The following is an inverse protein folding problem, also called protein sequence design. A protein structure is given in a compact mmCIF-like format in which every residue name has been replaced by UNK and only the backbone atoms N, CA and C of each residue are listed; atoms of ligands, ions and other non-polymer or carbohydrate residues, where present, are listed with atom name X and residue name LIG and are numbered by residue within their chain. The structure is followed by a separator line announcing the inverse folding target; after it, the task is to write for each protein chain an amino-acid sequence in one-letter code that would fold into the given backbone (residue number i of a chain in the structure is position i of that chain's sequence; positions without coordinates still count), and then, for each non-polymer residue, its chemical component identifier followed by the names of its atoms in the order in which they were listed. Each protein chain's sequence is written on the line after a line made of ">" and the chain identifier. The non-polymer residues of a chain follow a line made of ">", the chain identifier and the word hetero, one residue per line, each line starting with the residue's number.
data_IF_242763980412
#
_entry.id   IF_242763980412
#
_cell.length_a   1.000
_cell.length_b   1.000
_cell.length_c   1.000
_cell.angle_alpha   90.00
_cell.angle_beta   90.00
_cell.angle_gamma   90.00
#
_symmetry.space_group_name_H-M   'P 1'
#
loop_
_entity.id
_entity.type
_entity.pdbx_description
1 polymer ?
#
# COMPACT_ATOMS: atom_id res chain seq x y z
N UNK A 1 -4.50 -10.28 -17.81
CA UNK A 1 -4.73 -10.63 -16.43
C UNK A 1 -5.85 -10.00 -15.71
N UNK A 2 -6.30 -11.05 -15.26
CA UNK A 2 -7.55 -11.07 -14.45
C UNK A 2 -7.60 -9.78 -13.29
N UNK A 3 -8.61 -9.03 -13.22
CA UNK A 3 -8.29 -7.87 -12.61
C UNK A 3 -8.12 -8.17 -10.40
N UNK A 4 -9.32 -9.75 -10.61
CA UNK A 4 -8.96 -9.93 -9.44
C UNK A 4 -7.67 -10.75 -9.23
N UNK A 5 -7.06 -11.37 -9.75
CA UNK A 5 -5.60 -12.14 -9.83
C UNK A 5 -4.53 -11.06 -9.94
N UNK A 6 -4.77 -9.54 -10.33
CA UNK A 6 -4.07 -8.78 -9.83
C UNK A 6 -4.02 -8.16 -8.49
N UNK A 7 -5.02 -7.92 -8.17
CA UNK A 7 -5.30 -7.52 -6.62
C UNK A 7 -4.97 -8.76 -5.68
N UNK A 8 -4.92 -10.14 -6.25
CA UNK A 8 -4.42 -11.23 -5.30
C UNK A 8 -2.89 -10.67 -5.11
N UNK A 9 -2.36 -10.83 -6.17
CA UNK A 9 -0.96 -10.44 -6.35
C UNK A 9 0.15 -9.17 -5.62
N UNK A 10 -1.16 -8.36 -5.53
CA UNK A 10 -0.63 -6.97 -4.77
C UNK A 10 -0.85 -7.05 -3.54
N UNK A 11 -1.83 -8.16 -2.84
CA UNK A 11 -2.04 -8.21 -1.85
C UNK A 11 -1.09 -8.82 -0.85
N UNK A 12 -0.42 -10.16 -1.43
CA UNK A 12 0.68 -10.93 -1.31
C UNK A 12 1.92 -10.10 -1.14
N UNK A 13 2.12 -9.26 -2.70
CA UNK A 13 3.49 -8.08 -2.33
C UNK A 13 3.06 -7.60 -0.99
N UNK A 14 2.44 -6.98 -1.26
CA UNK A 14 2.64 -5.78 0.07
C UNK A 14 2.79 -6.59 1.50
N UNK A 15 1.60 -7.56 1.98
CA UNK A 15 1.62 -8.54 2.78
C UNK A 15 3.42 -8.72 3.26
N UNK A 16 4.25 -9.55 1.92
CA UNK A 16 5.45 -9.74 2.18
C UNK A 16 6.23 -8.76 2.20
N UNK A 17 6.21 -7.74 1.89
CA UNK A 17 6.90 -6.59 2.24
C UNK A 17 6.82 -5.87 3.57
N UNK A 18 5.64 -5.95 4.25
CA UNK A 18 5.26 -5.51 5.70
C UNK A 18 6.03 -6.80 6.49
N UNK A 19 5.87 -7.84 6.00
CA UNK A 19 6.39 -9.13 6.88
C UNK A 19 8.04 -8.94 6.86
N UNK A 20 8.93 -8.16 6.00
CA UNK A 20 9.84 -8.08 5.69
C UNK A 20 10.66 -7.01 6.54
N UNK A 21 10.11 -5.90 6.63
CA UNK A 21 10.14 -4.86 7.30
C UNK A 21 9.93 -4.98 9.20
N UNK A 22 9.16 -5.68 9.27
CA UNK A 22 8.74 -6.08 10.69
C UNK A 22 9.98 -7.18 10.92
N UNK A 23 10.74 -8.04 10.32
CA UNK A 23 11.82 -8.34 10.61
C UNK A 23 13.20 -8.16 10.80
N UNK A 24 13.24 -7.22 10.07
CA UNK A 24 14.43 -6.19 10.40
C UNK A 24 13.90 -4.92 11.13
N UNK A 25 13.02 -5.02 12.48
CA UNK A 25 12.67 -4.23 13.12
C UNK A 25 12.69 -2.88 13.11
N UNK A 26 11.58 -2.87 11.67
CA UNK A 26 11.53 -1.67 11.34
C UNK A 26 9.91 -1.29 11.99
N UNK A 27 10.09 -0.45 12.72
CA UNK A 27 8.22 -0.04 13.09
C UNK A 27 7.35 1.30 11.35
N UNK A 28 6.74 0.33 10.63
CA UNK A 28 5.94 1.31 9.81
C UNK A 28 5.07 2.02 10.37
N UNK A 29 4.60 2.21 11.38
CA UNK A 29 3.76 3.32 11.74
C UNK A 29 4.24 4.43 12.32
N UNK A 30 5.60 4.33 12.22
CA UNK A 30 6.66 5.85 12.23
C UNK A 30 7.26 6.22 11.05
N UNK A 31 6.78 5.47 10.05
CA UNK A 31 7.52 5.77 8.78
C UNK A 31 6.81 6.97 8.32
N UNK A 32 7.10 8.27 7.90
CA UNK A 32 6.19 9.06 7.30
C UNK A 32 6.85 9.19 5.79
N UNK A 33 5.91 8.91 4.87
CA UNK A 33 5.70 9.72 3.55
C UNK A 33 5.06 10.74 2.57
N UNK A 34 6.04 11.25 1.57
CA UNK A 34 4.95 12.66 0.54
C UNK A 34 5.29 10.99 -0.81
N UNK A 35 4.22 11.47 -1.47
CA UNK A 35 3.41 10.92 -2.48
C UNK A 35 3.71 11.80 -3.80
N UNK A 36 4.27 12.21 -4.36
CA UNK A 36 4.65 13.25 -5.58
C UNK A 36 6.08 13.64 -6.31
N UNK A 37 5.99 14.50 -7.14
CA UNK A 37 7.18 14.41 -7.67
C UNK A 37 7.87 16.04 -6.94
N UNK A 38 8.63 16.49 -6.92
CA UNK A 38 9.36 17.37 -6.34
C UNK A 38 9.61 18.35 -7.08
N UNK A 39 10.10 17.91 -8.48
CA UNK A 39 9.88 19.06 -9.72
C UNK A 39 9.36 19.72 -10.26
N UNK A 40 7.64 19.15 -9.76
CA UNK A 40 6.52 19.53 -10.39
C UNK A 40 5.71 20.18 -9.32
N UNK A 41 6.08 20.31 -8.15
CA UNK A 41 5.71 20.85 -6.88
C UNK A 41 4.06 19.96 -6.25
N UNK A 42 4.02 19.12 -6.96
CA UNK A 42 2.62 18.24 -6.24
C UNK A 42 3.11 17.04 -5.61
N UNK A 43 2.90 17.58 -4.52
CA UNK A 43 3.43 16.78 -3.36
C UNK A 43 1.59 16.35 -2.51
N UNK A 44 1.65 15.40 -2.22
CA UNK A 44 1.11 14.83 -0.99
C UNK A 44 1.31 15.16 0.06
N UNK A 45 0.14 15.46 1.25
CA UNK A 45 0.56 15.57 2.36
C UNK A 45 1.95 14.42 3.31
N UNK A 46 2.31 14.83 4.16
CA UNK A 46 2.53 14.56 4.68
C UNK A 46 1.75 12.57 5.57
N UNK A 47 2.05 11.55 4.81
CA UNK A 47 1.03 9.98 5.05
C UNK A 47 1.99 9.26 5.78
N UNK A 48 1.49 8.80 6.85
CA UNK A 48 2.32 7.40 7.46
C UNK A 48 1.90 6.26 6.66
N UNK A 49 2.96 5.63 6.21
CA UNK A 49 2.95 4.47 5.43
C UNK A 49 2.02 3.75 6.31
N UNK A 50 1.97 3.17 7.13
CA UNK A 50 0.75 2.21 7.79
C UNK A 50 -0.56 2.72 7.19
N UNK A 51 -0.69 4.18 7.23
CA UNK A 51 -1.94 4.37 6.38
C UNK A 51 -2.23 3.87 4.97
N UNK A 52 -0.64 4.44 3.94
CA UNK A 52 -0.77 3.93 3.09
C UNK A 52 -0.96 2.42 2.41
N UNK A 53 -0.91 1.95 3.33
CA UNK A 53 -0.80 0.40 3.19
C UNK A 53 -2.08 -0.39 3.50
N UNK A 54 -2.66 0.16 4.59
CA UNK A 54 -4.54 -0.02 5.01
C UNK A 54 -5.00 0.22 4.29
N UNK A 55 -5.13 1.65 3.21
CA UNK A 55 -5.80 1.94 2.29
C UNK A 55 -5.76 0.88 1.26
N UNK A 56 -4.71 0.84 0.70
CA UNK A 56 -4.33 -0.11 -0.74
C UNK A 56 -4.42 -1.51 -0.36
N UNK A 57 -4.61 -1.99 1.17
CA UNK A 57 -5.08 -3.59 0.71
C UNK A 57 -6.67 -3.84 0.91
N UNK A 58 -7.34 -2.68 1.61
CA UNK A 58 -8.88 -2.39 1.68
C UNK A 58 -9.76 -2.09 0.54
N UNK A 59 -8.92 -1.49 -0.37
CA UNK A 59 -9.16 -1.38 -1.75
C UNK A 59 -9.18 -2.68 -2.63
N UNK A 60 -7.95 -3.05 -2.46
CA UNK A 60 -7.38 -4.41 -3.19
C UNK A 60 -8.57 -5.89 -2.89
N UNK A 61 -9.02 -5.56 -1.18
CA UNK A 61 -9.50 -6.32 -0.90
C UNK A 61 -11.42 -6.64 -1.28
N UNK A 62 -11.70 -5.16 -1.41
CA UNK A 62 -13.08 -4.81 -2.25
C UNK A 62 -12.86 -5.76 -3.42
N UNK A 63 -11.82 -5.24 -4.27
CA UNK A 63 -11.48 -5.62 -5.90
C UNK A 63 -11.75 -7.17 -5.82
N UNK A 64 -11.16 -7.89 -4.82
CA UNK A 64 -10.98 -9.12 -5.12
C UNK A 64 -12.12 -9.79 -4.75
N UNK A 65 -12.67 -9.21 -3.83
CA UNK A 65 -14.32 -9.91 -3.33
C UNK A 65 -15.40 -9.28 -4.32
N UNK A 66 -15.02 -8.73 -5.27
CA UNK A 66 -16.08 -8.09 -6.26
C UNK A 66 -17.15 -6.70 -6.04
N UNK A 67 -16.76 -6.14 -4.63
CA UNK A 67 -16.93 -5.34 -4.08
C UNK A 67 -16.76 -3.68 -5.10
N UNK A 68 -15.48 -3.98 -5.73
CA UNK A 68 -15.65 -3.01 -6.76
C UNK A 68 -15.40 -3.13 -8.26
N UNK A 69 -16.32 -2.45 -8.66
CA UNK A 69 -16.28 -3.43 -10.41
C UNK A 69 -16.34 -2.23 -11.00
#
# INVERSE_FOLDING_TARGET
>A
MDLKNSAITAIVLIESLVHLLKNENVDISTVKITIGNKKDGIESPEIQLQQLIDISLKELLEIKNGEKS
#
